data_IF_440133589756
#
_entry.id   IF_440133589756
#
_cell.length_a   1.000
_cell.length_b   1.000
_cell.length_c   1.000
_cell.angle_alpha   90.00
_cell.angle_beta   90.00
_cell.angle_gamma   90.00
#
_symmetry.space_group_name_H-M   'P 1'
#
loop_
_entity.id
_entity.type
_entity.pdbx_description
1 polymer ?
#
# COMPACT_ATOMS: atom_id res chain seq x y z
N UNK A 1 -23.56 -1.56 -7.68
CA UNK A 1 -22.12 -0.49 -7.58
C UNK A 1 -22.08 0.26 -9.09
N UNK A 2 -23.12 -0.19 -10.01
CA UNK A 2 -22.93 0.78 -11.48
C UNK A 2 -23.52 2.14 -10.80
N UNK A 3 -24.51 2.19 -9.74
CA UNK A 3 -24.86 3.31 -9.35
C UNK A 3 -23.74 4.12 -8.34
N UNK A 4 -22.74 3.65 -8.02
CA UNK A 4 -22.05 4.43 -7.67
C UNK A 4 -20.59 4.94 -8.24
N UNK A 5 -20.65 4.34 -10.02
CA UNK A 5 -19.36 5.18 -10.74
C UNK A 5 -20.39 6.00 -12.14
N UNK A 6 -21.83 5.88 -12.10
CA UNK A 6 -22.89 6.75 -12.47
C UNK A 6 -23.80 7.61 -12.02
N UNK A 7 -24.20 8.58 -12.20
CA UNK A 7 -24.76 9.31 -11.80
C UNK A 7 -25.64 9.98 -12.98
N UNK A 8 -26.89 10.26 -12.98
CA UNK A 8 -27.58 10.44 -13.67
C UNK A 8 -27.27 10.46 -15.50
N UNK A 9 -26.82 9.08 -15.57
CA UNK A 9 -26.19 8.73 -16.59
C UNK A 9 -24.86 9.15 -16.99
N UNK A 10 -24.37 9.43 -16.41
CA UNK A 10 -22.90 10.32 -16.34
C UNK A 10 -21.91 9.85 -15.06
N UNK A 11 -20.47 9.35 -16.14
CA UNK A 11 -19.91 8.89 -14.69
C UNK A 11 -19.14 9.93 -13.91
N UNK A 12 -19.69 9.31 -12.89
CA UNK A 12 -18.96 10.11 -11.71
C UNK A 12 -16.86 9.94 -11.33
N UNK A 13 -16.82 10.88 -11.41
CA UNK A 13 -15.24 11.00 -11.73
C UNK A 13 -14.68 10.64 -10.11
N UNK A 14 -15.40 11.45 -9.13
CA UNK A 14 -15.02 10.91 -7.74
C UNK A 14 -14.74 9.49 -7.16
N UNK A 15 -16.05 8.85 -8.17
CA UNK A 15 -16.26 7.20 -7.54
C UNK A 15 -15.14 6.44 -8.82
N UNK A 16 -14.29 6.96 -9.90
CA UNK A 16 -14.08 6.35 -10.74
C UNK A 16 -12.23 6.84 -10.35
N UNK A 17 -12.03 7.53 -9.55
CA UNK A 17 -10.88 7.83 -8.98
C UNK A 17 -10.32 6.81 -7.88
N UNK A 18 -11.76 6.81 -7.39
CA UNK A 18 -11.47 5.35 -5.80
C UNK A 18 -11.48 4.08 -6.32
N UNK A 19 -12.01 3.72 -7.84
CA UNK A 19 -11.67 2.54 -8.68
C UNK A 19 -10.44 2.24 -8.55
N UNK A 20 -9.88 0.74 -8.08
CA UNK A 20 -8.81 0.01 -8.04
C UNK A 20 -8.92 -1.19 -8.59
N UNK A 21 -7.93 -1.70 -9.27
CA UNK A 21 -7.86 -3.35 -9.52
C UNK A 21 -7.31 -4.04 -7.79
N UNK A 22 -8.25 -4.85 -7.90
CA UNK A 22 -8.33 -5.76 -6.22
C UNK A 22 -6.81 -6.48 -6.79
N UNK A 23 -6.20 -6.33 -5.84
CA UNK A 23 -4.98 -7.03 -5.35
C UNK A 23 -4.46 -6.82 -3.77
N UNK A 24 -4.53 -8.95 -3.33
CA UNK A 24 -3.80 -8.75 -2.20
C UNK A 24 -3.04 -7.20 -1.04
N UNK A 25 -2.22 -6.77 -1.90
CA UNK A 25 -1.35 -5.79 -1.44
C UNK A 25 -1.90 -4.73 -0.88
N UNK A 26 -3.35 -4.30 -1.61
CA UNK A 26 -4.18 -3.49 -1.00
C UNK A 26 -4.96 -3.45 0.58
N UNK A 27 -5.52 -4.89 0.68
CA UNK A 27 -6.47 -5.26 1.76
C UNK A 27 -5.54 -6.01 2.72
N UNK A 28 -5.71 -5.18 3.91
CA UNK A 28 -4.86 -5.48 4.71
C UNK A 28 -5.29 -7.41 5.40
N UNK A 29 -6.23 -7.42 5.07
CA UNK A 29 -6.65 -9.33 5.21
C UNK A 29 -7.81 -9.46 4.40
N UNK A 30 -8.05 -9.62 3.03
CA UNK A 30 -9.30 -10.77 2.38
C UNK A 30 -8.90 -11.94 3.00
N UNK A 31 -9.73 -12.62 2.76
CA UNK A 31 -10.29 -14.27 3.70
C UNK A 31 -9.66 -14.80 2.32
N UNK A 32 -8.85 -15.69 2.82
CA UNK A 32 -8.01 -16.40 1.67
C UNK A 32 -9.08 -17.24 0.42
N UNK A 33 -10.28 -17.50 0.77
CA UNK A 33 -11.48 -17.77 0.21
C UNK A 33 -11.71 -16.37 -1.19
N UNK A 34 -11.25 -15.45 -0.70
CA UNK A 34 -11.68 -14.05 -1.28
C UNK A 34 -10.87 -14.04 -2.70
N UNK A 35 -9.37 -14.40 -1.98
CA UNK A 35 -7.99 -14.05 -2.97
C UNK A 35 -7.93 -14.95 -3.65
N UNK A 36 -8.55 -16.53 -3.57
CA UNK A 36 -8.50 -17.50 -4.64
C UNK A 36 -10.19 -17.56 -6.04
N UNK A 37 -11.05 -16.44 -5.46
CA UNK A 37 -12.08 -16.62 -6.19
C UNK A 37 -12.15 -15.58 -6.94
N UNK A 38 -11.53 -13.91 -6.78
CA UNK A 38 -11.66 -12.85 -6.96
C UNK A 38 -10.88 -12.24 -7.88
N UNK A 39 -11.11 -12.00 -9.09
CA UNK A 39 -10.23 -11.16 -9.56
C UNK A 39 -11.15 -9.63 -10.34
N UNK A 40 -11.00 -8.86 -9.47
CA UNK A 40 -12.08 -7.52 -10.22
C UNK A 40 -11.71 -6.39 -9.61
N UNK A 41 -12.61 -5.67 -9.00
CA UNK A 41 -12.50 -3.92 -8.94
C UNK A 41 -12.41 -4.23 -7.34
N UNK A 42 -12.48 -2.87 -6.72
CA UNK A 42 -12.89 -2.45 -5.59
C UNK A 42 -12.95 -0.70 -5.80
N UNK A 43 -13.69 0.07 -4.68
CA UNK A 43 -13.53 1.57 -4.58
C UNK A 43 -13.03 1.73 -2.95
N UNK A 44 -11.83 2.29 -3.37
CA UNK A 44 -11.27 2.61 -2.02
C UNK A 44 -10.91 1.48 -1.15
N UNK A 45 -11.16 1.10 -0.28
CA UNK A 45 -11.24 0.52 1.01
C UNK A 45 -12.51 -0.63 1.48
N UNK A 46 -13.24 -0.25 0.08
CA UNK A 46 -14.91 -0.86 0.27
C UNK A 46 -14.79 -2.27 -0.17
N UNK A 47 -15.91 -3.09 -0.31
CA UNK A 47 -15.90 -4.26 -0.46
C UNK A 47 -15.27 -5.03 -2.26
N UNK A 48 -15.14 -5.77 -2.45
CA UNK A 48 -14.77 -6.52 -3.59
C UNK A 48 -16.10 -6.43 -5.06
N UNK A 49 -15.95 -5.75 -5.92
CA UNK A 49 -17.34 -6.24 -7.13
C UNK A 49 -17.43 -7.55 -7.25
N UNK A 50 -18.32 -8.39 -7.24
CA UNK A 50 -18.29 -9.60 -7.42
C UNK A 50 -18.88 -9.83 -8.46
N UNK A 51 -20.08 -9.07 -9.16
CA UNK A 51 -20.53 -9.08 -10.55
C UNK A 51 -19.43 -9.02 -11.88
N UNK A 52 -20.05 -10.28 -12.40
CA UNK A 52 -18.77 -10.41 -13.63
C UNK A 52 -19.04 -8.56 -14.50
N UNK A 53 -20.64 -8.39 -14.59
CA UNK A 53 -21.17 -7.30 -15.44
C UNK A 53 -20.24 -5.79 -15.16
N UNK A 54 -20.46 -5.75 -13.62
CA UNK A 54 -19.95 -3.97 -12.95
C UNK A 54 -18.64 -4.61 -13.03
N UNK A 55 -17.70 -5.42 -12.61
CA UNK A 55 -16.17 -5.32 -12.78
C UNK A 55 -15.86 -5.17 -14.59
N UNK A 56 -16.27 -5.66 -15.12
CA UNK A 56 -15.97 -5.30 -16.57
C UNK A 56 -16.08 -3.73 -17.08
N UNK A 57 -17.51 -3.15 -16.39
CA UNK A 57 -17.65 -1.86 -16.26
C UNK A 57 -16.19 -1.09 -15.64
N UNK A 58 -16.28 -1.68 -14.33
CA UNK A 58 -15.13 -1.05 -13.81
C UNK A 58 -13.85 -0.91 -14.08
N UNK A 59 -13.38 -2.14 -15.25
CA UNK A 59 -12.00 -2.57 -15.75
C UNK A 59 -12.38 -1.20 -16.75
N UNK A 60 -13.44 -0.96 -17.53
CA UNK A 60 -13.50 -0.07 -18.45
C UNK A 60 -13.08 1.34 -17.94
N UNK A 61 -14.25 1.83 -16.81
CA UNK A 61 -13.57 3.41 -16.53
C UNK A 61 -12.62 3.63 -16.11
N UNK A 62 -11.88 2.33 -15.05
CA UNK A 62 -10.61 2.57 -14.37
C UNK A 62 -9.11 2.73 -16.17
N UNK A 63 -9.61 1.91 -17.11
CA UNK A 63 -8.74 2.08 -18.23
C UNK A 63 -8.86 3.05 -18.72
N UNK A 64 -10.38 3.63 -18.50
CA UNK A 64 -10.34 5.12 -19.43
C UNK A 64 -9.48 6.31 -18.93
N UNK A 65 -9.59 6.11 -16.87
CA UNK A 65 -8.89 6.98 -16.34
C UNK A 65 -7.21 6.91 -16.59
N UNK A 66 -6.61 5.81 -16.66
CA UNK A 66 -5.49 5.97 -16.80
C UNK A 66 -4.93 6.15 -18.43
N UNK A 67 -6.13 5.87 -19.78
CA UNK A 67 -5.66 6.54 -20.88
C UNK A 67 -5.63 8.71 -20.57
N UNK A 68 -6.30 8.65 -20.03
CA UNK A 68 -5.94 10.28 -19.53
C UNK A 68 -5.14 10.79 -18.63
N UNK A 69 -3.81 9.59 -18.22
CA UNK A 69 -2.95 10.12 -17.36
C UNK A 69 -3.07 9.95 -15.90
N UNK A 70 -4.56 10.23 -15.68
CA UNK A 70 -4.67 10.29 -14.27
C UNK A 70 -4.66 9.48 -13.50
N UNK A 71 -3.62 9.36 -12.24
CA UNK A 71 -3.34 8.35 -11.27
C UNK A 71 -3.98 8.70 -9.61
N UNK A 72 -4.14 8.03 -9.25
CA UNK A 72 -4.09 8.27 -7.68
C UNK A 72 -2.71 8.17 -7.26
N UNK A 73 -2.36 8.27 -6.08
CA UNK A 73 -1.58 7.96 -4.48
C UNK A 73 -1.10 7.01 -4.85
N UNK A 74 -2.31 5.92 -4.45
CA UNK A 74 -2.26 4.54 -4.58
C UNK A 74 -1.89 3.57 -5.93
N UNK A 75 -2.58 3.75 -6.62
CA UNK A 75 -2.05 3.77 -8.32
C UNK A 75 -0.64 4.16 -8.51
N UNK A 76 0.15 4.95 -7.90
CA UNK A 76 1.65 5.62 -8.11
C UNK A 76 2.05 4.42 -7.23
N UNK A 77 1.69 4.15 -6.25
CA UNK A 77 2.52 3.05 -5.52
C UNK A 77 2.53 1.38 -5.93
N UNK A 78 1.02 1.00 -6.16
CA UNK A 78 0.84 -0.13 -7.23
C UNK A 78 1.75 0.01 -8.35
N UNK A 79 1.92 0.90 -8.93
CA UNK A 79 2.84 1.24 -9.91
C UNK A 79 4.16 0.88 -10.12
N UNK A 80 4.84 1.68 -9.33
CA UNK A 80 6.16 1.22 -8.31
C UNK A 80 6.47 -0.35 -8.10
N UNK A 81 5.41 -0.59 -7.30
CA UNK A 81 5.60 -2.15 -6.85
C UNK A 81 5.54 -3.12 -7.87
N UNK A 82 4.82 -2.96 -8.93
CA UNK A 82 4.24 -4.04 -9.80
C UNK A 82 6.04 -3.73 -10.61
N UNK A 83 6.31 -2.59 -10.97
CA UNK A 83 7.70 -2.24 -12.17
C UNK A 83 8.73 -2.91 -11.12
N UNK A 84 9.07 -2.91 -9.88
CA UNK A 84 10.31 -3.65 -9.38
C UNK A 84 9.78 -4.73 -9.28
N UNK A 85 9.00 -5.29 -9.04
CA UNK A 85 8.53 -7.18 -9.27
C UNK A 85 8.83 -7.65 -10.31
N UNK A 86 8.90 -6.54 -11.45
CA UNK A 86 9.12 -7.67 -12.88
C UNK A 86 10.50 -7.30 -13.13
N UNK A 87 10.38 -6.17 -13.22
CA UNK A 87 12.11 -5.81 -13.48
C UNK A 87 13.27 -5.33 -12.63
N UNK A 88 13.44 -6.88 -11.99
CA UNK A 88 14.70 -6.88 -10.89
C UNK A 88 15.53 -5.64 -11.14
N UNK A 89 15.89 -5.61 -12.66
CA UNK A 89 17.34 -4.50 -13.02
C UNK A 89 16.76 -3.15 -12.20
N UNK A 90 15.17 -2.81 -12.87
CA UNK A 90 14.79 -1.35 -12.17
C UNK A 90 14.92 -1.22 -10.40
N UNK A 91 15.36 -1.95 -9.69
CA UNK A 91 15.43 -2.14 -8.45
C UNK A 91 16.86 -2.31 -8.06
N UNK A 92 17.69 -3.06 -9.04
CA UNK A 92 18.51 -2.99 -9.16
C UNK A 92 19.41 -1.60 -9.14
N UNK A 93 18.99 -0.62 -9.98
CA UNK A 93 19.59 0.68 -10.44
C UNK A 93 18.73 1.37 -8.84
N UNK A 94 17.74 1.59 -8.16
CA UNK A 94 17.02 1.93 -7.20
C UNK A 94 18.46 2.14 -6.02
N UNK A 95 18.74 0.53 -5.96
CA UNK A 95 19.95 0.61 -4.74
C UNK A 95 20.99 0.89 -5.04
N UNK A 96 21.99 0.64 -6.40
CA UNK A 96 22.54 1.26 -6.39
C UNK A 96 22.78 3.30 -5.82
N UNK A 97 21.80 3.25 -6.68
CA UNK A 97 21.45 5.14 -6.83
C UNK A 97 21.36 5.72 -4.70
N UNK A 98 20.61 4.69 -4.09
CA UNK A 98 19.81 4.71 -2.91
C UNK A 98 20.76 3.32 -2.26
N UNK A 99 21.90 2.98 -1.82
CA UNK A 99 22.67 2.21 -0.75
C UNK A 99 22.12 1.86 0.43
N UNK A 100 21.47 3.01 1.07
CA UNK A 100 20.92 3.36 2.70
C UNK A 100 19.71 3.62 2.25
N UNK A 101 18.75 3.51 2.96
CA UNK A 101 17.13 3.94 2.99
C UNK A 101 17.16 3.50 4.60
N UNK A 102 16.44 4.95 4.71
CA UNK A 102 15.44 5.10 6.35
C UNK A 102 14.27 5.59 6.13
N UNK A 103 13.43 4.63 6.60
CA UNK A 103 11.89 4.96 6.59
C UNK A 103 11.32 5.75 7.73
N UNK A 104 11.34 6.54 7.59
CA UNK A 104 10.61 7.32 9.07
C UNK A 104 8.87 7.09 9.32
N UNK A 105 8.49 7.18 10.37
CA UNK A 105 7.54 7.03 11.00
C UNK A 105 6.48 5.60 10.26
N UNK A 106 7.52 4.61 10.44
CA UNK A 106 6.83 3.47 9.42
C UNK A 106 5.87 2.84 10.27
N UNK A 107 4.93 3.13 11.53
CA UNK A 107 3.74 2.87 11.78
C UNK A 107 3.41 3.10 11.03
N UNK A 108 3.34 4.02 10.15
CA UNK A 108 1.44 5.06 9.26
C UNK A 108 2.00 4.05 7.75
N UNK A 109 2.80 3.24 7.35
CA UNK A 109 2.93 2.81 6.40
C UNK A 109 1.47 1.57 6.25
N UNK A 110 1.54 1.60 4.86
CA UNK A 110 0.74 0.88 4.59
C UNK A 110 1.61 -0.67 4.09
N UNK A 111 0.59 -1.71 3.82
CA UNK A 111 1.55 -3.07 3.68
C UNK A 111 2.39 -2.83 2.52
N UNK A 112 1.90 -2.38 1.45
CA UNK A 112 1.82 -2.16 0.40
C UNK A 112 3.95 -1.66 0.40
N UNK A 113 3.67 -0.33 0.66
CA UNK A 113 5.08 -0.12 1.36
C UNK A 113 5.95 -0.73 1.85
N UNK A 114 5.54 -1.69 2.58
CA UNK A 114 6.38 -2.80 3.45
C UNK A 114 6.83 -3.95 2.47
N UNK A 115 5.83 -4.37 1.39
CA UNK A 115 6.14 -5.01 0.71
C UNK A 115 7.41 -4.48 -0.77
N UNK A 116 6.71 -3.23 -1.13
CA UNK A 116 7.88 -2.54 -1.73
C UNK A 116 9.34 -2.33 -1.08
N UNK A 117 9.35 -2.45 -0.16
CA UNK A 117 10.98 -2.38 0.43
C UNK A 117 11.30 -3.36 0.78
N UNK A 118 10.89 -4.53 1.05
CA UNK A 118 10.92 -6.11 1.34
C UNK A 118 11.40 -6.28 -0.28
N UNK A 119 11.10 -6.06 -1.41
CA UNK A 119 11.41 -6.30 -2.47
C UNK A 119 12.75 -5.53 -3.03
N UNK A 120 13.15 -4.16 -2.38
CA UNK A 120 14.56 -3.49 -2.59
C UNK A 120 15.50 -4.34 -1.97
N UNK A 121 15.27 -5.24 -0.44
CA UNK A 121 16.18 -5.87 0.28
C UNK A 121 16.17 -7.06 -0.49
N UNK A 122 15.36 -8.10 -1.52
CA UNK A 122 15.48 -9.24 -2.01
C UNK A 122 15.89 -9.11 -3.19
N UNK A 123 16.34 -8.09 -3.79
CA UNK A 123 17.08 -7.20 -4.72
C UNK A 123 18.37 -7.33 -4.65
N UNK A 124 18.97 -6.74 -3.43
CA UNK A 124 20.01 -6.74 -2.17
C UNK A 124 20.30 -5.52 -1.61
N UNK A 125 19.31 -4.76 -1.00
CA UNK A 125 19.75 -3.88 -0.55
C UNK A 125 19.99 -3.96 1.29
N UNK A 126 21.13 -3.70 1.56
CA UNK A 126 21.50 -4.50 2.29
C UNK A 126 21.49 -3.16 3.72
N UNK A 127 20.87 -1.89 3.51
CA UNK A 127 21.00 -1.02 4.75
C UNK A 127 19.57 -0.41 4.22
N UNK A 128 18.51 -1.18 5.30
CA UNK A 128 17.36 -0.35 5.23
C UNK A 128 16.98 -0.49 6.86
N UNK A 129 16.38 0.52 7.12
CA UNK A 129 15.87 0.84 8.68
C UNK A 129 14.95 1.51 8.66
N UNK A 130 14.24 1.01 9.64
CA UNK A 130 12.20 1.75 10.03
C UNK A 130 12.74 2.55 11.32
N UNK A 131 12.39 3.62 11.67
CA UNK A 131 12.21 5.03 12.87
C UNK A 131 10.30 4.37 12.83
N UNK A 132 9.81 4.13 13.95
CA UNK A 132 8.47 4.49 13.85
C UNK A 132 8.17 3.92 15.65
N UNK A 133 6.82 4.30 16.05
CA UNK A 133 6.40 4.20 17.15
C UNK A 133 4.71 3.68 17.07
N UNK A 134 4.65 2.39 17.40
CA UNK A 134 3.79 1.83 17.49
C UNK A 134 2.72 2.05 18.12
N UNK A 135 2.56 2.90 19.04
CA UNK A 135 1.73 3.89 20.14
C UNK A 135 1.18 4.57 19.54
N UNK A 136 1.98 5.43 18.28
CA UNK A 136 1.48 6.54 17.74
C UNK A 136 0.63 6.25 16.47
N UNK A 137 0.19 5.01 16.14
CA UNK A 137 -0.42 4.71 15.08
C UNK A 137 -1.69 5.52 14.89
N UNK A 138 -2.16 6.47 14.49
CA UNK A 138 -3.31 7.15 14.65
C UNK A 138 -3.92 6.38 12.76
N UNK A 139 -3.16 6.69 11.77
CA UNK A 139 -3.55 6.17 10.58
C UNK A 139 -4.14 5.04 9.94
N UNK A 140 -4.74 4.18 10.80
CA UNK A 140 -5.61 3.31 10.78
C UNK A 140 -6.60 3.02 9.39
N UNK A 141 -7.07 4.37 9.68
CA UNK A 141 -7.93 4.71 8.26
C UNK A 141 -7.75 4.69 7.37
N UNK A 142 -6.21 4.78 7.09
CA UNK A 142 -5.43 5.45 5.53
C UNK A 142 -4.57 4.24 5.29
N UNK A 143 -5.02 3.18 5.72
CA UNK A 143 -4.29 1.84 5.42
C UNK A 143 -2.71 1.94 5.78
N UNK A 144 -2.69 2.06 7.02
CA UNK A 144 -1.47 1.85 7.78
C UNK A 144 -1.50 0.54 7.99
N UNK A 145 -0.49 -0.12 7.93
CA UNK A 145 -0.62 -1.50 8.65
C UNK A 145 0.74 -1.78 10.05
N UNK A 146 1.09 -1.00 10.97
CA UNK A 146 1.38 -0.91 12.55
C UNK A 146 1.83 -2.67 12.64
N UNK A 147 0.88 -3.39 12.22
CA UNK A 147 1.64 -4.98 12.57
C UNK A 147 2.72 -5.42 11.65
N UNK A 148 2.74 -5.30 10.28
CA UNK A 148 3.92 -5.22 9.90
C UNK A 148 5.34 -4.57 10.42
N UNK A 149 5.22 -3.34 11.16
CA UNK A 149 6.30 -3.12 12.14
C UNK A 149 6.63 -3.81 13.16
N UNK A 150 5.60 -4.31 14.11
CA UNK A 150 5.36 -5.24 14.76
C UNK A 150 6.08 -6.95 14.58
N UNK A 151 5.94 -6.83 13.12
CA UNK A 151 6.61 -8.71 12.94
C UNK A 151 7.69 -8.25 12.47
N UNK A 152 8.37 -7.52 12.17
CA UNK A 152 9.86 -6.86 11.94
C UNK A 152 10.43 -6.87 13.39
N UNK A 153 10.22 -6.06 14.24
CA UNK A 153 10.63 -6.28 15.28
C UNK A 153 10.58 -7.92 16.32
N UNK A 154 10.06 -8.60 15.85
CA UNK A 154 9.80 -9.91 16.52
C UNK A 154 10.94 -10.97 15.26
N UNK A 155 11.13 -10.60 14.48
CA UNK A 155 12.32 -11.08 13.39
C UNK A 155 13.49 -11.19 13.87
N UNK A 156 14.19 -12.44 14.19
CA UNK A 156 15.45 -12.46 14.38
C UNK A 156 16.67 -11.64 13.19
N UNK A 157 16.25 -11.48 11.82
CA UNK A 157 17.18 -11.04 11.25
C UNK A 157 17.11 -9.48 11.29
N UNK A 158 16.23 -8.83 12.30
CA UNK A 158 16.34 -7.82 12.47
C UNK A 158 16.55 -6.96 13.46
N UNK A 159 17.77 -6.33 13.93
CA UNK A 159 18.26 -5.44 14.83
C UNK A 159 17.20 -4.58 15.29
N UNK A 160 16.90 -4.70 16.69
CA UNK A 160 15.87 -4.03 17.25
C UNK A 160 16.38 -3.09 18.25
N UNK A 161 16.32 -1.42 18.30
CA UNK A 161 17.04 -0.79 19.27
C UNK A 161 15.39 0.20 19.49
N UNK A 162 15.31 0.45 20.98
CA UNK A 162 14.30 0.53 21.68
C UNK A 162 14.45 2.20 22.52
N UNK A 163 13.93 3.38 21.85
CA UNK A 163 14.45 4.34 22.79
C UNK A 163 13.41 4.66 23.80
N UNK A 164 14.02 4.56 25.15
CA UNK A 164 13.14 4.43 26.24
C UNK A 164 12.96 5.89 27.66
N UNK A 165 13.76 6.95 26.86
CA UNK A 165 13.63 8.48 27.13
C UNK A 165 12.88 9.01 26.39
N UNK A 166 11.95 10.00 26.55
CA UNK A 166 11.44 10.69 25.96
C UNK A 166 11.98 12.17 26.11
N UNK A 167 12.46 13.08 25.03
CA UNK A 167 12.51 14.20 25.42
C UNK A 167 12.49 15.10 24.75
N UNK A 168 11.11 15.09 23.74
CA UNK A 168 10.44 16.12 23.43
C UNK A 168 9.32 17.10 24.25
N UNK A 169 8.58 16.00 25.30
CA UNK A 169 7.92 16.49 26.20
C UNK A 169 8.30 16.53 27.72
N UNK A 170 7.22 17.20 28.49
CA UNK A 170 8.07 17.50 30.01
C UNK A 170 7.33 15.79 30.41
N UNK A 171 7.69 15.23 31.47
CA UNK A 171 7.35 14.32 32.44
C UNK A 171 5.95 14.38 32.49
N UNK A 172 5.77 15.28 32.80
CA UNK A 172 3.76 15.39 33.22
C UNK A 172 3.05 14.98 31.42
N UNK A 173 3.29 14.93 30.97
CA UNK A 173 2.66 14.77 29.51
C UNK A 173 2.99 13.25 29.03
N UNK A 174 3.69 12.32 29.40
CA UNK A 174 4.09 11.33 29.48
C UNK A 174 3.59 10.29 30.37
#
# INVERSE_FOLDING_TARGET
YLNHVMVNGKMNEYKVMALRPYNDLFYKYPPETVRRKYKGFCFGNGPIVTDEKENNYCEAAFNHRLSKGIITSQDALWIAFYIISKHKHIAEIIISRFPYIIVDEAQDNSYLQFAFFEKLKQAGLKNLEYVGDICQSIYGFRNAYPKALQSLMKNKEWNTLHFTECRRSNQRII
#
